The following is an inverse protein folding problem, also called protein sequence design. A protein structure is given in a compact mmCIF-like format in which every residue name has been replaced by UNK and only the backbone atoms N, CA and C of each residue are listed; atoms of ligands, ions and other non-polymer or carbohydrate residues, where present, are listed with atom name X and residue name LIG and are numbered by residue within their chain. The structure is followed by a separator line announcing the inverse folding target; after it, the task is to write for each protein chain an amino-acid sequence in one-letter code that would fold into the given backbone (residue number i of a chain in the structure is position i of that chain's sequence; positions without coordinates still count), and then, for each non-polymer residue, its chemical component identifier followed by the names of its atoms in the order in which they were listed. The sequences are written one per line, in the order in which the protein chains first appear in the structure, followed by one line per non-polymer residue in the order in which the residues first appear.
data_IF_921489264393
#
_entry.id   IF_921489264393
#
_cell.length_a   1.000
_cell.length_b   1.000
_cell.length_c   1.000
_cell.angle_alpha   90.00
_cell.angle_beta   90.00
_cell.angle_gamma   90.00
#
_symmetry.space_group_name_H-M   'P 1'
#
loop_
_entity.id
_entity.type
_entity.pdbx_description
1 polymer ?
#
# COMPACT_ATOMS: atom_id res chain seq x y z
N UNK A 1 3.40 30.87 7.68
CA UNK A 1 3.43 31.09 7.04
C UNK A 1 1.74 31.18 6.24
N UNK A 2 1.04 30.34 5.95
CA UNK A 2 -0.64 30.73 5.60
C UNK A 2 -0.93 31.68 6.41
N UNK A 3 -1.23 31.22 7.41
CA UNK A 3 -2.30 32.53 8.84
C UNK A 3 -0.69 33.96 8.90
N UNK A 4 0.05 33.90 7.98
CA UNK A 4 1.03 35.04 8.15
C UNK A 4 0.88 35.65 6.63
N UNK A 5 0.53 35.50 5.86
CA UNK A 5 -0.23 35.68 4.64
C UNK A 5 1.01 35.28 3.39
N UNK A 6 2.31 34.26 3.57
CA UNK A 6 3.37 34.15 2.78
C UNK A 6 3.43 33.27 2.12
N UNK A 7 2.14 32.15 2.22
CA UNK A 7 1.63 31.13 1.63
C UNK A 7 0.25 31.13 1.46
N UNK A 8 -0.23 31.24 0.07
CA UNK A 8 -1.79 31.05 -0.43
C UNK A 8 -1.62 29.82 -0.99
N UNK A 9 -2.96 29.23 -0.28
CA UNK A 9 -3.47 27.95 -0.23
C UNK A 9 -4.21 27.85 -1.91
N UNK A 10 -4.45 29.17 -2.51
CA UNK A 10 -5.16 29.21 -3.85
C UNK A 10 -4.59 29.53 -4.85
N UNK A 11 -3.19 30.07 -5.07
CA UNK A 11 -2.22 29.93 -5.49
C UNK A 11 -1.39 28.73 -6.05
N UNK A 12 -1.75 28.81 -7.46
CA UNK A 12 -0.68 27.34 -8.15
C UNK A 12 0.58 27.63 -7.59
N UNK A 13 1.26 28.41 -7.59
CA UNK A 13 2.92 28.91 -8.18
C UNK A 13 3.41 28.34 -6.40
N UNK A 14 2.17 28.76 -5.06
CA UNK A 14 2.85 28.80 -4.10
C UNK A 14 2.72 26.89 -3.70
N UNK A 15 1.52 26.15 -4.13
CA UNK A 15 1.28 25.08 -4.16
C UNK A 15 2.50 23.76 -5.31
N UNK A 16 3.12 25.14 -6.26
CA UNK A 16 3.91 24.19 -6.95
C UNK A 16 4.87 24.28 -5.96
N UNK A 17 5.44 25.53 -5.96
CA UNK A 17 6.71 25.21 -4.94
C UNK A 17 7.08 24.15 -4.20
N UNK A 18 5.51 24.29 -3.29
CA UNK A 18 5.59 23.82 -1.83
C UNK A 18 5.72 21.91 -2.54
N UNK A 19 5.20 21.38 -3.73
CA UNK A 19 5.15 20.04 -3.92
C UNK A 19 6.88 19.75 -4.76
N UNK A 20 7.54 20.73 -5.62
CA UNK A 20 8.79 20.77 -5.81
C UNK A 20 9.73 20.41 -4.74
N UNK A 21 9.58 20.94 -3.88
CA UNK A 21 10.84 21.10 -2.09
C UNK A 21 10.30 19.45 -1.49
N UNK A 22 8.99 19.58 -1.29
CA UNK A 22 8.28 18.49 -0.18
C UNK A 22 8.41 17.39 -0.63
N UNK A 23 7.34 17.67 -1.84
CA UNK A 23 7.58 15.56 -2.50
C UNK A 23 8.37 14.94 -2.60
N UNK A 24 9.78 15.33 -3.21
CA UNK A 24 10.67 14.55 -2.63
C UNK A 24 11.71 14.42 -1.56
N UNK A 25 11.49 15.38 -0.66
CA UNK A 25 12.04 15.14 0.76
C UNK A 25 10.92 14.01 1.40
N UNK A 26 9.72 14.40 1.09
CA UNK A 26 8.84 13.06 2.01
C UNK A 26 8.72 11.63 1.68
N UNK A 27 8.81 11.96 -0.20
CA UNK A 27 9.21 10.33 -0.50
C UNK A 27 10.84 9.15 0.05
N UNK A 28 12.04 10.29 -0.07
CA UNK A 28 13.04 10.12 0.39
C UNK A 28 12.57 9.85 1.87
N UNK A 29 12.36 10.71 2.94
CA UNK A 29 11.95 9.74 4.20
C UNK A 29 10.98 9.35 4.56
N UNK A 30 10.33 8.52 3.82
CA UNK A 30 9.36 7.91 3.57
C UNK A 30 10.48 6.47 2.83
N UNK A 31 11.11 6.47 1.97
CA UNK A 31 12.66 5.28 1.73
C UNK A 31 12.88 4.95 2.86
N UNK A 32 13.50 6.04 3.65
CA UNK A 32 14.52 5.98 5.17
C UNK A 32 13.76 5.08 5.95
N UNK A 33 12.83 5.77 6.35
CA UNK A 33 12.09 5.32 7.43
C UNK A 33 11.44 3.64 7.14
N UNK A 34 11.06 2.99 5.85
CA UNK A 34 11.17 2.08 5.53
C UNK A 34 12.26 1.06 5.59
N UNK A 35 13.15 1.27 5.50
CA UNK A 35 14.92 0.81 5.99
C UNK A 35 14.72 0.91 7.19
N UNK A 36 14.77 1.76 7.69
CA UNK A 36 14.88 1.55 9.62
C UNK A 36 14.12 0.98 9.99
N UNK A 37 12.64 0.61 9.69
CA UNK A 37 11.29 0.26 10.33
C UNK A 37 11.50 -1.32 9.91
N UNK A 38 12.21 -1.75 8.62
CA UNK A 38 12.67 -3.35 8.60
C UNK A 38 13.68 -3.96 9.34
N UNK A 39 14.51 -3.18 9.37
CA UNK A 39 15.62 -3.26 10.19
C UNK A 39 15.51 -3.31 11.79
N UNK A 40 14.87 -2.02 12.46
CA UNK A 40 14.80 -2.58 13.55
C UNK A 40 14.07 -3.26 14.74
N UNK A 41 14.72 -3.68 16.00
CA UNK A 41 14.24 -4.35 16.39
C UNK A 41 12.90 -4.36 17.24
N UNK A 42 11.91 -5.52 17.39
CA UNK A 42 10.80 -4.74 17.91
C UNK A 42 10.54 -5.56 19.42
N UNK A 43 10.61 -4.45 20.82
CA UNK A 43 11.24 -5.32 22.17
C UNK A 43 10.26 -6.29 22.46
N UNK A 44 8.61 -6.51 21.77
CA UNK A 44 7.48 -7.51 22.18
C UNK A 44 7.76 -8.27 21.72
N UNK A 45 9.17 -8.95 20.85
CA UNK A 45 8.65 -9.97 19.40
C UNK A 45 10.49 -10.38 19.67
N UNK A 46 11.04 -10.84 20.74
CA UNK A 46 12.18 -11.23 20.99
C UNK A 46 12.76 -10.58 20.66
N UNK A 47 13.25 -9.15 20.15
CA UNK A 47 14.03 -8.33 19.50
C UNK A 47 14.89 -8.56 18.26
N UNK A 48 13.32 -9.22 17.74
CA UNK A 48 13.22 -9.14 16.24
C UNK A 48 12.90 -7.79 15.55
N UNK A 49 13.85 -8.13 13.89
CA UNK A 49 13.51 -6.76 13.24
C UNK A 49 12.15 -7.51 12.87
N UNK A 50 11.26 -6.74 11.65
CA UNK A 50 9.94 -7.35 10.97
C UNK A 50 10.06 -8.12 9.46
N UNK A 51 11.85 -7.78 9.39
CA UNK A 51 12.24 -8.40 8.32
C UNK A 51 12.63 -9.93 9.22
N UNK A 52 13.41 -9.38 9.89
CA UNK A 52 13.50 -11.01 10.80
C UNK A 52 12.55 -12.34 11.30
N UNK A 53 11.34 -11.43 11.54
CA UNK A 53 10.32 -12.42 11.87
C UNK A 53 9.71 -12.40 10.46
N UNK A 54 9.68 -11.71 8.99
CA UNK A 54 9.19 -12.31 7.82
C UNK A 54 9.59 -13.74 7.88
N UNK A 55 11.28 -13.61 7.16
CA UNK A 55 11.90 -14.75 7.13
C UNK A 55 11.73 -15.57 7.73
N UNK A 56 11.59 -15.17 9.32
CA UNK A 56 11.34 -16.79 10.75
C UNK A 56 10.13 -17.11 9.86
N UNK A 57 9.13 -16.53 9.42
CA UNK A 57 7.69 -17.09 9.48
C UNK A 57 7.84 -17.94 7.91
N UNK A 58 8.27 -17.57 6.81
CA UNK A 58 8.51 -18.16 5.72
C UNK A 58 8.91 -19.79 5.87
N UNK A 59 10.21 -20.04 7.02
CA UNK A 59 10.43 -21.27 7.41
C UNK A 59 9.70 -21.85 7.87
N UNK A 60 9.04 -21.09 8.71
CA UNK A 60 7.86 -21.80 9.67
C UNK A 60 6.46 -22.41 8.79
N UNK A 61 6.38 -22.34 7.71
CA UNK A 61 5.00 -22.15 6.95
C UNK A 61 5.77 -23.28 5.73
N UNK A 62 6.67 -22.84 5.28
CA UNK A 62 8.08 -24.64 4.30
C UNK A 62 7.88 -25.86 4.80
N UNK A 63 7.72 -25.56 6.52
CA UNK A 63 7.74 -26.93 7.14
C UNK A 63 6.43 -27.72 6.76
N UNK A 64 5.57 -26.78 6.65
CA UNK A 64 4.00 -26.81 6.68
C UNK A 64 3.15 -26.77 5.10
N UNK A 65 3.94 -27.25 4.22
CA UNK A 65 3.30 -27.21 3.15
C UNK A 65 2.44 -26.42 2.45
N UNK A 66 2.45 -24.55 2.65
CA UNK A 66 1.12 -24.15 2.81
C UNK A 66 1.54 -23.71 1.26
N UNK A 67 0.54 -23.14 0.12
CA UNK A 67 0.78 -22.70 -0.83
C UNK A 67 0.76 -21.21 -1.21
N UNK A 68 0.40 -20.78 0.01
CA UNK A 68 0.38 -19.35 0.05
C UNK A 68 1.93 -18.47 0.02
N UNK A 69 2.97 -18.94 0.46
CA UNK A 69 4.50 -18.35 0.66
C UNK A 69 5.35 -19.43 -0.88
N UNK A 70 4.32 -20.60 -1.72
CA UNK A 70 4.85 -21.22 -2.97
C UNK A 70 5.80 -20.28 -3.63
N UNK A 71 5.04 -19.16 -4.29
CA UNK A 71 5.90 -17.49 -4.66
C UNK A 71 6.66 -17.54 -4.61
N UNK A 72 7.38 -17.39 -2.94
CA UNK A 72 8.34 -16.42 -2.41
C UNK A 72 9.63 -17.37 -2.91
N UNK A 73 9.78 -19.09 -3.18
CA UNK A 73 10.52 -20.23 -3.41
C UNK A 73 10.83 -19.96 -5.05
N UNK A 74 9.74 -19.96 -5.88
CA UNK A 74 9.47 -20.34 -7.09
C UNK A 74 8.52 -18.55 -7.88
N UNK A 75 9.52 -18.18 -8.23
CA UNK A 75 8.50 -17.23 -8.53
C UNK A 75 7.59 -17.33 -9.78
N UNK A 76 8.65 -18.18 -10.76
CA UNK A 76 7.97 -18.25 -12.04
C UNK A 76 7.06 -19.51 -12.09
N UNK A 77 6.72 -20.46 -10.97
CA UNK A 77 5.16 -21.00 -11.13
C UNK A 77 4.70 -20.27 -9.62
N UNK A 78 3.45 -19.10 -10.50
CA UNK A 78 3.03 -18.35 -9.13
C UNK A 78 1.68 -19.18 -9.20
N UNK A 79 1.45 -19.04 -7.89
CA UNK A 79 0.31 -20.08 -7.56
C UNK A 79 -1.67 -19.62 -8.27
N UNK A 80 -1.46 -21.00 -9.72
CA UNK A 80 -2.42 -20.41 -10.28
C UNK A 80 -3.72 -20.22 -9.66
N UNK A 81 -3.72 -20.52 -8.59
CA UNK A 81 -5.09 -19.98 -7.40
C UNK A 81 -5.29 -18.57 -6.92
N UNK A 82 -4.12 -17.39 -7.21
CA UNK A 82 -4.13 -16.67 -6.25
C UNK A 82 -5.03 -15.82 -6.95
N UNK A 83 -6.18 -15.23 -6.28
CA UNK A 83 -7.12 -13.92 -6.86
C UNK A 83 -8.10 -15.02 -8.26
N UNK A 84 -8.20 -16.06 -7.99
CA UNK A 84 -8.89 -16.87 -8.85
C UNK A 84 -10.30 -17.17 -7.98
N UNK A 85 -11.50 -16.26 -7.81
CA UNK A 85 -12.49 -16.75 -7.18
C UNK A 85 -13.25 -17.20 -7.31
N UNK A 86 -13.36 -18.68 -7.36
CA UNK A 86 -14.23 -19.52 -7.09
C UNK A 86 -16.08 -19.74 -6.09
N UNK A 87 -16.09 -18.21 -6.20
CA UNK A 87 -17.29 -17.99 -5.75
C UNK A 87 -18.18 -17.72 -7.54
N UNK A 88 -18.55 -18.46 -7.74
CA UNK A 88 -19.44 -19.12 -9.16
C UNK A 88 -20.07 -17.78 -8.78
N UNK A 89 -20.18 -16.33 -9.76
CA UNK A 89 -20.71 -15.48 -10.11
C UNK A 89 -21.78 -14.91 -9.13
N UNK A 90 -21.82 -14.67 -7.20
CA UNK A 90 -22.61 -14.44 -6.76
C UNK A 90 -23.56 -13.13 -7.63
N UNK A 91 -24.73 -13.63 -8.51
CA UNK A 91 -25.59 -12.20 -8.83
C UNK A 91 -25.90 -11.10 -7.68
N UNK A 92 -24.85 -9.98 -7.87
CA UNK A 92 -24.94 -8.95 -7.07
C UNK A 92 -26.44 -8.70 -7.22
N UNK A 93 -27.54 -8.72 -6.50
CA UNK A 93 -28.76 -7.78 -6.60
C UNK A 93 -28.76 -6.76 -5.95
N UNK A 94 -27.91 -5.67 -6.64
CA UNK A 94 -28.40 -4.26 -6.40
C UNK A 94 -28.94 -3.99 -6.89
N UNK A 95 -29.98 -3.44 -6.42
CA UNK A 95 -31.03 -2.60 -6.35
C UNK A 95 -30.58 -0.74 -6.04
N UNK A 96 -28.98 -0.77 -6.20
CA UNK A 96 -28.18 0.45 -6.32
C UNK A 96 -28.30 1.12 -7.91
N UNK A 97 -29.04 1.13 -8.50
CA UNK A 97 -28.83 2.02 -9.55
C UNK A 97 -29.15 3.39 -9.68
N UNK A 98 -28.11 4.10 -9.59
CA UNK A 98 -28.50 5.50 -8.90
C UNK A 98 -28.45 6.11 -10.75
N UNK A 99 -29.92 6.55 -10.80
CA UNK A 99 -30.19 7.44 -12.22
C UNK A 99 -29.68 8.61 -12.12
N UNK A 100 -28.20 9.01 -13.08
CA UNK A 100 -27.72 9.76 -13.56
C UNK A 100 -28.63 10.87 -14.24
N UNK A 101 -29.26 11.87 -13.52
CA UNK A 101 -30.18 13.05 -14.60
C UNK A 101 -29.00 13.49 -15.89
N UNK A 102 -29.17 13.44 -16.85
CA UNK A 102 -28.96 14.02 -18.08
C UNK A 102 -28.60 16.07 -17.86
N UNK A 103 -27.88 16.54 -17.43
CA UNK A 103 -28.07 17.64 -17.62
C UNK A 103 -27.50 18.22 -19.11
N UNK A 104 -28.88 19.03 -19.60
CA UNK A 104 -28.59 19.62 -21.18
C UNK A 104 -27.76 21.55 -20.36
N UNK A 105 -26.33 21.05 -21.19
CA UNK A 105 -25.71 22.02 -20.91
C UNK A 105 -25.72 23.56 -22.33
N UNK A 106 -26.07 24.76 -21.48
CA UNK A 106 -26.44 25.55 -22.90
C UNK A 106 -25.46 25.82 -23.66
#
# INVERSE_FOLDING_TARGET
MESEGILQPDNEMHLFALHFVYLPRINAAMEEFVVQWNNHSIRKTGRFSPRQLYVNGIIHVQNRNYSAVQNIYDPDQGNPMFGVDDSDELEIESDNNVQVPQLDFP
#
